data_IF_666688732765
#
_entry.id   IF_666688732765
#
_cell.length_a   1.000
_cell.length_b   1.000
_cell.length_c   1.000
_cell.angle_alpha   90.00
_cell.angle_beta   90.00
_cell.angle_gamma   90.00
#
_symmetry.space_group_name_H-M   'P 1'
#
loop_
_entity.id
_entity.type
_entity.pdbx_description
1 polymer ?
#
# COMPACT_ATOMS: atom_id res chain seq x y z
N UNK A 1 -40.01 8.28 -34.11
CA UNK A 1 -38.95 7.22 -34.07
C UNK A 1 -37.97 7.92 -33.35
N UNK A 2 -37.42 7.19 -31.99
CA UNK A 2 -36.06 7.99 -31.13
C UNK A 2 -35.01 8.01 -32.13
N UNK A 3 -34.51 9.14 -32.35
CA UNK A 3 -33.66 9.96 -33.06
C UNK A 3 -32.44 9.23 -32.59
N UNK A 4 -31.85 8.09 -33.44
CA UNK A 4 -30.78 7.37 -33.38
C UNK A 4 -29.38 8.72 -33.30
N UNK A 5 -28.62 8.73 -31.60
CA UNK A 5 -27.14 9.14 -31.16
C UNK A 5 -26.72 9.22 -32.88
N UNK A 6 -25.83 10.17 -33.61
CA UNK A 6 -25.01 10.18 -34.93
C UNK A 6 -23.43 9.43 -34.52
N UNK A 7 -23.45 8.95 -35.39
CA UNK A 7 -21.51 8.05 -35.35
C UNK A 7 -20.43 9.13 -34.62
N UNK A 8 -20.87 10.15 -35.48
CA UNK A 8 -18.98 10.85 -35.06
C UNK A 8 -19.64 11.54 -33.93
N UNK A 9 -21.11 12.29 -33.32
CA UNK A 9 -20.99 12.53 -31.80
C UNK A 9 -20.52 11.59 -30.95
N UNK A 10 -20.66 10.36 -30.70
CA UNK A 10 -20.46 9.06 -30.03
C UNK A 10 -18.92 9.27 -30.00
N UNK A 11 -17.88 9.79 -31.25
CA UNK A 11 -16.54 9.64 -31.25
C UNK A 11 -16.18 10.30 -30.92
N UNK A 12 -16.80 11.76 -31.42
CA UNK A 12 -16.26 13.40 -30.80
C UNK A 12 -16.05 13.43 -29.28
N UNK A 13 -17.35 12.40 -28.69
CA UNK A 13 -17.44 12.59 -26.75
C UNK A 13 -15.90 12.04 -26.57
N UNK A 14 -15.89 10.64 -27.01
CA UNK A 14 -14.56 9.43 -26.83
C UNK A 14 -13.19 10.38 -26.97
N UNK A 15 -13.67 11.44 -27.88
CA UNK A 15 -11.84 12.02 -28.53
C UNK A 15 -11.83 13.01 -27.22
N UNK A 16 -13.20 13.56 -26.92
CA UNK A 16 -13.06 14.71 -25.54
C UNK A 16 -12.65 14.18 -24.60
N UNK A 17 -13.63 12.99 -23.82
CA UNK A 17 -12.80 12.16 -22.93
C UNK A 17 -11.70 11.87 -22.56
N UNK A 18 -11.06 11.34 -23.94
CA UNK A 18 -9.79 11.04 -23.86
C UNK A 18 -8.79 11.93 -23.58
N UNK A 19 -9.12 13.35 -24.14
CA UNK A 19 -8.08 14.44 -23.84
C UNK A 19 -8.56 15.21 -22.62
N UNK A 20 -9.62 14.87 -22.30
CA UNK A 20 -9.50 15.39 -20.39
C UNK A 20 -8.69 14.69 -19.29
N UNK A 21 -8.81 13.34 -19.85
CA UNK A 21 -8.41 12.40 -19.06
C UNK A 21 -6.44 11.99 -19.50
N UNK A 22 -6.34 13.00 -20.31
CA UNK A 22 -4.59 12.61 -21.08
C UNK A 22 -4.84 10.87 -21.25
N UNK A 23 -5.60 10.07 -21.68
CA UNK A 23 -5.48 8.73 -21.90
C UNK A 23 -6.89 8.20 -22.45
N UNK A 24 -6.74 7.07 -22.92
CA UNK A 24 -8.25 6.27 -23.57
C UNK A 24 -8.77 6.36 -22.07
N UNK A 25 -10.45 6.13 -22.37
CA UNK A 25 -11.23 6.47 -21.10
C UNK A 25 -11.55 4.89 -20.94
N UNK A 26 -12.08 4.45 -19.78
CA UNK A 26 -12.92 3.42 -19.44
C UNK A 26 -14.21 3.04 -19.48
N UNK A 27 -14.86 1.81 -19.20
CA UNK A 27 -16.13 2.02 -19.67
C UNK A 27 -17.14 2.75 -18.32
N UNK A 28 -16.34 2.82 -16.99
CA UNK A 28 -17.28 3.41 -16.06
C UNK A 28 -16.57 4.92 -16.37
N UNK A 29 -15.48 5.35 -16.92
CA UNK A 29 -15.56 7.17 -16.53
C UNK A 29 -16.12 7.32 -17.95
N UNK A 30 -16.84 6.79 -18.97
CA UNK A 30 -17.73 7.41 -19.87
C UNK A 30 -19.18 7.44 -19.35
N UNK A 31 -19.31 6.11 -18.18
CA UNK A 31 -20.56 6.49 -17.53
C UNK A 31 -20.84 7.30 -16.43
N UNK A 32 -20.02 7.51 -16.04
CA UNK A 32 -19.69 8.54 -14.56
C UNK A 32 -19.46 9.78 -15.12
N UNK A 33 -18.50 10.18 -16.31
CA UNK A 33 -17.98 11.70 -16.56
C UNK A 33 -18.53 11.62 -17.78
N UNK A 34 -18.89 10.89 -19.23
CA UNK A 34 -19.32 10.96 -20.60
C UNK A 34 -20.51 11.24 -20.55
N UNK A 35 -21.16 11.88 -21.85
CA UNK A 35 -22.18 12.17 -22.32
C UNK A 35 -23.25 11.03 -22.35
N UNK A 36 -22.72 10.00 -22.65
CA UNK A 36 -23.15 8.65 -23.42
C UNK A 36 -22.88 7.39 -22.55
N UNK A 37 -23.96 6.55 -22.31
CA UNK A 37 -23.54 5.30 -21.42
C UNK A 37 -22.83 4.38 -22.53
N UNK A 38 -21.90 3.92 -21.65
CA UNK A 38 -20.55 2.77 -22.96
C UNK A 38 -21.53 1.78 -23.54
N UNK A 39 -22.55 1.34 -23.27
CA UNK A 39 -23.92 0.38 -24.01
C UNK A 39 -24.53 1.09 -25.12
N UNK A 40 -24.24 2.06 -25.40
CA UNK A 40 -24.52 2.53 -26.55
C UNK A 40 -23.42 2.72 -27.40
N UNK A 41 -22.23 2.34 -27.17
CA UNK A 41 -20.78 2.14 -27.63
C UNK A 41 -20.67 0.83 -28.38
N UNK A 42 -20.92 -0.16 -27.65
CA UNK A 42 -21.28 -1.63 -27.69
C UNK A 42 -21.74 -2.05 -28.71
N UNK A 43 -23.78 -1.24 -28.41
CA UNK A 43 -24.46 -1.46 -29.14
C UNK A 43 -24.02 -0.95 -30.72
N UNK A 44 -23.32 0.02 -31.13
CA UNK A 44 -23.22 1.25 -32.53
C UNK A 44 -21.86 0.41 -32.69
N UNK A 45 -20.92 0.11 -32.65
CA UNK A 45 -19.81 -0.31 -32.98
C UNK A 45 -19.12 -1.78 -32.78
N UNK A 46 -19.79 -2.77 -31.86
CA UNK A 46 -19.75 -3.83 -31.97
C UNK A 46 -19.52 -4.44 -30.45
N UNK A 47 -18.72 -3.23 -30.48
CA UNK A 47 -17.80 -3.31 -28.53
C UNK A 47 -16.97 -2.40 -28.37
N UNK A 48 -16.69 -1.85 -27.14
CA UNK A 48 -15.99 -0.61 -26.65
C UNK A 48 -14.10 -0.57 -27.42
N UNK A 49 -13.87 -1.55 -27.02
CA UNK A 49 -12.72 -1.60 -27.88
C UNK A 49 -12.73 -0.94 -29.45
N UNK A 50 -13.27 -2.03 -30.33
CA UNK A 50 -13.69 -1.02 -31.89
C UNK A 50 -13.92 -0.12 -32.00
N UNK A 51 -14.46 0.50 -30.50
CA UNK A 51 -15.26 1.99 -30.93
C UNK A 51 -13.89 2.83 -30.33
N UNK A 52 -12.92 2.47 -29.65
CA UNK A 52 -11.76 3.04 -29.61
C UNK A 52 -11.12 2.72 -30.57
N UNK A 53 -10.44 2.08 -31.44
CA UNK A 53 -9.90 1.70 -32.63
C UNK A 53 -10.10 2.89 -33.47
N UNK A 54 -11.55 3.29 -33.77
CA UNK A 54 -11.86 4.30 -34.96
C UNK A 54 -11.45 6.01 -34.53
N UNK A 55 -11.40 6.31 -33.53
CA UNK A 55 -10.29 6.90 -33.02
C UNK A 55 -8.64 6.95 -32.56
N UNK A 56 -8.35 5.96 -33.23
CA UNK A 56 -6.82 5.55 -32.71
C UNK A 56 -6.54 5.61 -30.87
N UNK A 57 -7.05 5.18 -30.50
CA UNK A 57 -7.46 5.00 -28.83
C UNK A 57 -7.04 3.20 -28.76
N UNK A 58 -5.96 3.16 -27.83
CA UNK A 58 -6.02 1.72 -27.52
C UNK A 58 -7.13 1.31 -26.16
N UNK A 59 -7.56 0.50 -25.81
CA UNK A 59 -8.51 -0.17 -24.70
C UNK A 59 -7.30 0.15 -23.46
N UNK A 60 -7.89 1.18 -22.62
CA UNK A 60 -7.07 1.33 -21.21
C UNK A 60 -6.75 0.10 -20.49
N UNK A 61 -5.64 -0.92 -20.81
CA UNK A 61 -5.46 -1.83 -19.63
C UNK A 61 -5.84 -1.41 -18.49
N UNK A 62 -6.89 -1.91 -17.89
CA UNK A 62 -6.96 -1.29 -16.51
C UNK A 62 -5.42 -0.71 -15.78
N UNK A 63 -5.55 0.22 -15.62
CA UNK A 63 -4.23 0.94 -14.64
C UNK A 63 -3.96 -0.08 -13.54
N UNK A 64 -2.62 -0.55 -13.67
CA UNK A 64 -2.23 -1.50 -12.50
C UNK A 64 -2.08 -0.13 -11.69
N UNK A 65 -2.95 -0.07 -10.55
CA UNK A 65 -2.45 0.39 -9.15
C UNK A 65 -1.15 0.13 -8.85
N UNK A 66 -0.25 1.14 -8.72
CA UNK A 66 1.39 0.70 -8.07
C UNK A 66 1.37 0.51 -6.46
N UNK A 67 2.26 -0.14 -6.03
CA UNK A 67 2.53 0.12 -5.57
C UNK A 67 2.91 1.53 -4.23
N UNK A 68 3.21 2.37 -4.80
CA UNK A 68 3.27 3.68 -4.52
C UNK A 68 2.01 4.26 -4.13
N UNK A 69 1.18 4.27 -5.10
CA UNK A 69 -0.20 4.70 -5.23
C UNK A 69 -1.46 4.41 -3.86
N UNK A 70 -0.79 3.04 -3.85
CA UNK A 70 -1.47 2.00 -2.47
C UNK A 70 -1.09 2.89 -1.03
N UNK A 71 0.44 2.55 -1.40
CA UNK A 71 1.50 3.77 0.30
C UNK A 71 0.48 5.02 0.51
N UNK A 72 0.59 5.77 -1.02
CA UNK A 72 0.07 6.92 -0.47
C UNK A 72 -1.24 6.85 -0.08
N UNK A 73 -2.29 5.88 -0.51
CA UNK A 73 -3.63 6.38 -0.02
C UNK A 73 -3.92 5.67 1.35
N UNK A 74 -2.83 4.84 2.04
CA UNK A 74 -2.77 4.33 3.52
C UNK A 74 -2.11 5.61 4.22
N UNK A 75 -1.61 6.25 3.75
CA UNK A 75 -1.29 7.40 4.02
C UNK A 75 -1.85 8.55 4.47
N UNK A 76 -2.48 9.00 3.23
CA UNK A 76 -3.72 10.37 3.26
C UNK A 76 -4.70 9.47 4.04
N UNK A 77 -5.27 7.99 4.64
CA UNK A 77 -6.35 7.64 5.20
C UNK A 77 -5.67 7.77 7.06
N UNK A 78 -4.41 7.76 6.88
CA UNK A 78 -4.07 7.59 8.46
C UNK A 78 -4.17 8.94 8.49
N UNK A 79 -3.36 10.18 7.81
CA UNK A 79 -3.83 11.61 8.24
C UNK A 79 -5.16 12.05 8.63
N UNK A 80 -6.49 11.47 7.64
CA UNK A 80 -7.99 11.78 7.71
C UNK A 80 -7.94 11.38 9.28
N UNK A 81 -7.58 9.88 9.39
CA UNK A 81 -8.33 9.50 11.02
C UNK A 81 -7.08 10.39 12.08
N UNK A 82 -6.14 10.63 11.33
CA UNK A 82 -5.19 11.30 12.68
C UNK A 82 -4.93 9.97 13.20
N UNK A 83 -4.36 8.92 13.20
CA UNK A 83 -4.30 7.46 13.56
C UNK A 83 -4.41 6.89 12.86
N UNK A 84 -3.43 5.80 12.73
CA UNK A 84 -3.17 4.25 12.00
C UNK A 84 -4.76 3.20 11.35
N UNK A 85 -4.89 3.44 10.23
CA UNK A 85 -6.14 2.70 10.20
C UNK A 85 -6.28 1.51 10.08
N UNK A 86 -7.34 0.87 10.64
CA UNK A 86 -7.37 -0.32 10.55
C UNK A 86 -7.75 -0.68 9.33
N UNK A 87 -7.35 -2.24 8.75
CA UNK A 87 -7.68 -3.13 7.41
C UNK A 87 -9.56 -2.54 7.35
N UNK A 88 -9.94 -2.90 8.05
CA UNK A 88 -11.51 -2.74 7.54
C UNK A 88 -11.93 -1.03 7.34
N UNK A 89 -11.13 0.21 8.23
CA UNK A 89 -11.43 1.49 7.58
C UNK A 89 -10.83 1.60 6.35
N UNK A 90 -10.09 0.78 5.94
CA UNK A 90 -9.49 1.38 3.83
C UNK A 90 -10.83 0.29 3.88
N UNK A 91 -11.53 -0.59 3.97
CA UNK A 91 -12.67 -1.12 3.08
C UNK A 91 -13.52 -0.18 3.50
N UNK A 92 -14.09 0.67 3.75
CA UNK A 92 -15.18 1.75 4.08
C UNK A 92 -15.01 3.33 3.99
N UNK A 93 -13.83 3.46 4.28
CA UNK A 93 -12.96 4.85 3.92
C UNK A 93 -12.26 5.39 2.53
N UNK A 94 -11.42 3.93 2.45
CA UNK A 94 -10.01 3.93 1.94
C UNK A 94 -10.61 4.32 -0.21
N UNK A 95 -9.86 4.63 -0.76
CA UNK A 95 -10.31 3.81 -1.96
C UNK A 95 -10.01 2.67 -2.55
N UNK A 96 -9.21 1.88 -1.92
CA UNK A 96 -8.99 0.68 -2.37
C UNK A 96 -9.09 -0.49 -1.24
N UNK A 97 -9.42 -1.66 -2.06
CA UNK A 97 -10.06 -2.66 -0.80
C UNK A 97 -8.61 -3.38 -0.24
N UNK A 98 -8.92 -3.61 0.68
CA UNK A 98 -7.57 -4.56 2.05
C UNK A 98 -6.67 -5.46 1.60
N UNK A 99 -7.62 -6.43 0.88
CA UNK A 99 -6.90 -7.35 0.22
C UNK A 99 -5.87 -6.91 -0.83
N UNK A 100 -5.99 -5.69 -1.16
CA UNK A 100 -4.81 -5.60 -2.69
C UNK A 100 -4.22 -5.05 -2.08
N UNK A 101 -3.84 -4.53 -0.68
CA UNK A 101 -2.68 -4.30 0.38
C UNK A 101 -1.89 -5.92 0.94
N UNK A 102 -2.96 -6.94 0.96
CA UNK A 102 -2.26 -8.10 1.36
C UNK A 102 -1.75 -8.84 0.36
N UNK A 103 -2.46 -8.67 -1.13
CA UNK A 103 -2.20 -9.49 -2.03
C UNK A 103 -0.95 -8.71 -2.47
N UNK A 104 -0.28 -7.56 -2.04
CA UNK A 104 0.90 -7.06 -2.63
C UNK A 104 2.02 -7.23 -1.72
N UNK A 105 1.59 -6.71 -1.02
CA UNK A 105 2.77 -6.87 0.43
C UNK A 105 3.19 -7.73 0.78
N UNK A 106 1.81 -8.63 1.18
CA UNK A 106 2.10 -10.01 2.14
C UNK A 106 0.98 -9.98 3.43
N UNK A 107 0.63 -9.10 3.97
CA UNK A 107 -0.13 -8.69 5.43
C UNK A 107 -0.28 -7.17 5.06
N UNK A 108 -1.09 -7.04 6.14
CA UNK A 108 -1.55 -5.88 6.07
C UNK A 108 -0.41 -4.73 7.16
N UNK A 109 -0.04 -5.61 8.16
CA UNK A 109 1.37 -5.25 9.12
C UNK A 109 2.26 -4.42 7.94
N UNK A 110 2.25 -5.72 7.19
CA UNK A 110 4.20 -5.18 6.11
C UNK A 110 3.31 -4.09 5.16
N UNK A 111 2.22 -3.53 4.94
CA UNK A 111 1.73 -2.66 4.19
C UNK A 111 1.42 -1.48 4.52
N UNK A 112 1.48 -1.86 6.01
CA UNK A 112 1.71 -0.10 6.97
C UNK A 112 2.87 -0.16 7.04
N UNK A 113 3.89 -1.00 7.45
CA UNK A 113 5.07 -0.95 7.46
C UNK A 113 6.19 -0.14 6.49
N UNK A 114 5.39 -0.52 5.23
CA UNK A 114 5.62 0.12 3.52
C UNK A 114 5.54 1.25 3.46
N UNK A 115 4.40 1.48 4.23
CA UNK A 115 3.96 3.13 4.24
C UNK A 115 4.40 4.24 5.74
N UNK A 116 5.65 3.29 6.29
CA UNK A 116 6.12 4.60 7.57
C UNK A 116 5.00 4.14 8.52
N UNK A 117 3.98 3.62 8.66
CA UNK A 117 2.65 3.94 9.49
C UNK A 117 2.84 2.90 10.99
N UNK A 118 3.77 2.57 10.83
CA UNK A 118 4.26 1.53 12.13
C UNK A 118 4.15 2.44 13.37
N UNK A 119 4.07 3.72 13.42
CA UNK A 119 4.61 4.44 14.52
C UNK A 119 3.22 4.93 15.69
N UNK A 120 2.37 4.53 15.60
CA UNK A 120 1.08 5.29 16.43
C UNK A 120 0.08 4.12 17.57
N UNK A 121 0.05 3.06 17.54
CA UNK A 121 -0.58 1.96 18.33
C UNK A 121 -0.77 2.27 19.64
N UNK A 122 -1.22 2.02 20.63
CA UNK A 122 -1.31 1.41 22.13
C UNK A 122 -0.79 0.78 22.18
N UNK A 123 1.01 0.61 22.87
CA UNK A 123 2.09 -0.20 22.60
C UNK A 123 2.92 -0.43 21.93
N UNK A 124 2.67 0.59 20.97
CA UNK A 124 3.78 0.56 20.56
C UNK A 124 5.40 0.97 20.94
N UNK A 125 6.46 0.40 20.34
CA UNK A 125 7.84 0.73 21.17
C UNK A 125 8.58 1.22 19.98
N UNK A 126 8.84 2.54 19.93
CA UNK A 126 9.38 3.19 19.04
C UNK A 126 11.38 2.36 18.53
N UNK A 127 12.09 1.39 17.51
CA UNK A 127 12.91 1.15 17.56
C UNK A 127 13.88 2.14 18.35
N UNK A 128 14.48 2.87 18.14
CA UNK A 128 15.21 3.85 18.83
C UNK A 128 15.25 3.65 20.76
N UNK A 129 13.78 3.10 21.04
CA UNK A 129 13.51 2.91 22.45
C UNK A 129 13.71 1.59 22.54
N UNK A 130 13.60 0.35 22.04
CA UNK A 130 14.48 -0.39 22.27
C UNK A 130 16.02 -1.23 21.82
N UNK A 131 16.45 0.15 20.97
CA UNK A 131 18.16 0.10 21.08
C UNK A 131 18.88 0.90 22.35
N UNK A 132 17.74 2.76 22.77
CA UNK A 132 18.71 2.69 24.08
C UNK A 132 18.58 1.89 25.17
N UNK A 133 17.34 0.65 25.08
CA UNK A 133 17.15 -0.43 25.89
C UNK A 133 18.47 -0.95 26.03
N UNK A 134 18.62 -1.44 24.60
CA UNK A 134 19.94 -2.77 24.81
C UNK A 134 21.58 -2.00 24.72
N UNK A 135 21.26 -0.77 24.55
CA UNK A 135 22.61 0.10 25.10
C UNK A 135 22.48 0.06 26.57
N UNK A 136 21.89 0.20 27.27
CA UNK A 136 21.21 0.79 28.50
C UNK A 136 21.68 -0.79 29.60
N UNK A 137 21.72 -1.53 28.95
CA UNK A 137 21.48 -2.73 29.57
C UNK A 137 23.13 -3.63 29.12
N UNK A 138 23.88 -3.16 28.12
CA UNK A 138 24.89 -3.43 27.48
C UNK A 138 26.08 -2.67 28.67
N UNK A 139 25.89 -1.39 28.89
CA UNK A 139 26.60 -0.50 29.57
C UNK A 139 26.70 -0.70 31.37
N UNK A 140 25.30 -2.02 31.67
CA UNK A 140 24.76 -2.14 32.86
C UNK A 140 25.53 -3.67 33.32
N UNK A 141 25.47 -3.78 32.29
CA UNK A 141 26.07 -5.79 32.48
C UNK A 141 27.75 -5.90 32.32
N UNK A 142 28.15 -4.67 31.34
CA UNK A 142 29.78 -4.47 30.61
C UNK A 142 30.18 -5.62 29.66
N UNK A 143 28.69 -5.96 28.99
CA UNK A 143 29.02 -7.38 28.34
C UNK A 143 27.53 -7.24 26.97
N UNK A 144 27.65 -7.78 26.05
CA UNK A 144 26.40 -8.02 25.27
C UNK A 144 25.85 -8.63 25.92
N UNK A 145 24.27 -8.41 25.98
CA UNK A 145 23.24 -8.54 26.76
C UNK A 145 22.77 -10.27 25.64
N UNK A 146 22.29 -10.93 26.29
CA UNK A 146 22.00 -11.89 25.75
C UNK A 146 19.95 -11.84 25.87
N UNK A 147 19.31 -12.67 25.23
CA UNK A 147 18.28 -12.64 25.75
C UNK A 147 17.63 -13.40 26.73
N UNK A 148 18.05 -14.05 28.02
CA UNK A 148 17.87 -14.07 29.59
C UNK A 148 18.22 -12.59 29.81
N UNK A 149 19.12 -12.03 30.29
CA UNK A 149 19.45 -10.77 30.59
C UNK A 149 18.39 -10.10 30.00
N UNK A 150 17.59 -9.72 29.03
CA UNK A 150 16.73 -9.08 28.89
C UNK A 150 15.49 -9.11 29.50
N UNK A 151 15.30 -10.57 29.32
CA UNK A 151 13.68 -10.93 30.03
C UNK A 151 13.92 -11.02 31.61
N UNK A 152 14.99 -10.94 32.13
CA UNK A 152 15.26 -10.65 33.40
C UNK A 152 15.21 -9.52 33.84
N UNK A 153 16.32 -9.10 33.43
CA UNK A 153 16.88 -7.34 33.75
C UNK A 153 16.36 -5.89 32.55
N UNK A 154 15.66 -6.67 31.47
CA UNK A 154 15.06 -5.38 30.32
C UNK A 154 14.28 -5.01 30.78
N UNK A 155 13.42 -3.54 29.77
CA UNK A 155 11.86 -3.16 30.15
C UNK A 155 11.05 -3.67 29.22
N UNK A 156 11.30 -4.45 28.25
CA UNK A 156 10.62 -5.07 27.01
C UNK A 156 10.94 -6.38 26.55
N UNK A 157 9.53 -7.27 26.06
CA UNK A 157 10.00 -8.59 25.98
C UNK A 157 10.80 -8.62 24.35
N UNK A 158 11.50 -10.48 24.47
CA UNK A 158 12.27 -10.61 23.31
C UNK A 158 11.41 -10.58 22.33
N UNK A 159 9.62 -10.82 22.21
CA UNK A 159 8.67 -10.90 21.24
C UNK A 159 9.14 -9.66 20.77
N UNK A 160 8.60 -8.42 21.39
CA UNK A 160 8.86 -7.10 20.78
C UNK A 160 9.93 -6.72 19.93
N UNK A 161 11.44 -7.47 20.26
CA UNK A 161 12.70 -6.98 19.52
C UNK A 161 12.63 -8.37 18.18
N UNK A 162 12.06 -9.26 18.54
CA UNK A 162 11.86 -10.30 17.46
C UNK A 162 10.85 -9.58 15.66
N UNK A 163 9.74 -8.69 16.72
CA UNK A 163 8.81 -8.23 15.95
C UNK A 163 9.09 -7.30 15.00
N UNK A 164 10.45 -6.57 15.57
CA UNK A 164 11.02 -4.63 15.17
C UNK A 164 12.06 -5.18 13.84
N UNK A 165 12.80 -6.19 14.79
CA UNK A 165 14.13 -6.14 13.88
C UNK A 165 14.43 -7.66 13.02
N UNK A 166 13.09 -8.39 13.00
CA UNK A 166 13.59 -10.08 12.65
C UNK A 166 14.02 -10.89 13.70
N UNK A 167 15.46 -10.80 13.89
CA UNK A 167 15.88 -11.48 15.12
C UNK A 167 16.70 -10.68 16.08
N UNK A 168 17.17 -11.33 17.43
CA UNK A 168 17.77 -10.74 17.91
C UNK A 168 19.26 -10.36 17.60
N UNK A 169 19.29 -10.90 17.12
CA UNK A 169 21.57 -10.93 16.71
C UNK A 169 20.64 -9.14 15.37
N UNK A 170 19.86 -9.19 14.63
CA UNK A 170 20.05 -7.80 13.95
C UNK A 170 19.28 -6.80 14.53
N UNK A 171 19.08 -6.78 15.93
CA UNK A 171 18.38 -6.13 16.96
C UNK A 171 19.90 -5.30 17.66
N UNK A 172 20.88 -6.03 18.00
CA UNK A 172 22.54 -6.08 17.99
C UNK A 172 22.78 -5.62 17.21
N UNK A 173 22.95 -6.14 15.95
CA UNK A 173 23.48 -5.19 14.90
C UNK A 173 23.05 -3.82 14.65
N UNK A 174 21.98 -3.62 14.82
CA UNK A 174 21.26 -2.21 15.13
C UNK A 174 21.46 -1.53 15.77
N UNK A 175 22.02 -2.15 16.96
CA UNK A 175 22.41 -1.12 18.15
C UNK A 175 23.89 -0.71 18.43
N UNK A 176 24.60 -1.50 17.00
CA UNK A 176 25.95 -1.17 17.31
C UNK A 176 26.91 -1.72 18.63
N UNK A 177 26.52 -2.83 19.11
CA UNK A 177 26.70 -3.96 19.70
C UNK A 177 27.23 -5.39 19.06
N UNK A 178 28.09 -5.12 19.07
CA UNK A 178 29.04 -6.61 18.89
C UNK A 178 28.59 -8.24 19.32
N UNK A 179 28.37 -8.72 19.04
CA UNK A 179 27.95 -10.29 19.28
C UNK A 179 28.84 -11.39 18.96
N UNK A 180 28.98 -12.47 19.62
CA UNK A 180 29.50 -13.54 18.50
C UNK A 180 28.63 -14.04 17.59
N UNK A 181 29.34 -13.96 16.45
CA UNK A 181 28.31 -14.57 15.27
C UNK A 181 28.89 -16.11 15.15
N UNK A 182 27.56 -16.95 15.40
CA UNK A 182 27.80 -18.80 15.29
C UNK A 182 27.53 -18.72 13.89
N UNK A 183 28.49 -18.71 12.92
CA UNK A 183 29.04 -19.16 11.82
C UNK A 183 27.56 -20.53 11.96
N UNK A 184 26.58 -20.74 11.26
CA UNK A 184 25.96 -21.74 11.29
C UNK A 184 26.90 -22.22 10.27
N UNK A 185 27.77 -23.60 10.05
CA UNK A 185 28.31 -24.27 9.22
C UNK A 185 26.88 -25.72 8.70
N UNK A 186 27.17 -25.41 7.49
CA UNK A 186 26.08 -25.93 6.48
C UNK A 186 26.18 -27.55 6.71
#
# INVERSE_FOLDING_TARGET
MPQKIPREDLLAELRRLANDLDRSPTTTEMNEHGKYSALTYNKRFGSWSEALDEVNLKASRKRRVTDEELLEELNRLADDLGRIPAANEMVSDGEFHNRTYTDRFGSWDEALDAAGLEASGEGYIPKETLLGELNRLAETLGRTPTTTDMNEHGAHSIGTYRKRFGSWDDALDEAGIEYPTHTRSN
#
